data_IF_830179796882
#
_entry.id   IF_830179796882
#
_cell.length_a   1.000
_cell.length_b   1.000
_cell.length_c   1.000
_cell.angle_alpha   90.00
_cell.angle_beta   90.00
_cell.angle_gamma   90.00
#
_symmetry.space_group_name_H-M   'P 1'
#
loop_
_entity.id
_entity.type
_entity.pdbx_description
1 polymer ?
#
# COMPACT_ATOMS: atom_id res chain seq x y z
N UNK A 1 -9.92 -3.98 50.51
CA UNK A 1 -9.35 -5.41 50.29
C UNK A 1 -10.52 -5.74 49.85
N UNK A 2 -10.15 -6.11 48.22
CA UNK A 2 -11.24 -6.72 47.45
C UNK A 2 -10.47 -7.53 46.43
N UNK A 3 -10.57 -9.16 46.35
CA UNK A 3 -9.94 -9.85 45.74
C UNK A 3 -9.88 -10.11 44.28
N UNK A 4 -8.70 -9.86 43.41
CA UNK A 4 -8.49 -10.22 42.09
C UNK A 4 -8.42 -11.91 42.10
N UNK A 5 -9.70 -12.46 42.05
CA UNK A 5 -9.27 -14.02 41.56
C UNK A 5 -8.76 -14.27 40.15
N UNK A 6 -7.59 -14.56 39.70
CA UNK A 6 -7.15 -14.79 38.99
C UNK A 6 -7.29 -15.84 37.94
N UNK A 7 -7.89 -15.80 37.19
CA UNK A 7 -8.21 -17.43 36.25
C UNK A 7 -6.87 -17.28 35.32
N UNK A 8 -6.80 -18.77 35.48
CA UNK A 8 -5.24 -19.59 35.28
C UNK A 8 -4.83 -18.99 33.80
N UNK A 9 -3.09 -18.88 33.93
CA UNK A 9 -2.83 -17.98 32.67
C UNK A 9 -2.05 -19.55 32.27
N UNK A 10 -1.87 -21.02 32.34
CA UNK A 10 -1.39 -21.80 32.48
C UNK A 10 -1.21 -22.59 31.02
N UNK A 11 -2.68 -22.67 30.63
CA UNK A 11 -3.36 -23.39 29.35
C UNK A 11 -2.97 -22.96 27.95
N UNK A 12 -3.25 -21.50 27.89
CA UNK A 12 -2.90 -20.80 26.75
C UNK A 12 -1.71 -20.27 26.43
N UNK A 13 -0.81 -19.91 27.66
CA UNK A 13 0.87 -20.06 27.47
C UNK A 13 1.42 -21.25 27.09
N UNK A 14 1.13 -22.29 27.55
CA UNK A 14 1.63 -23.43 26.87
C UNK A 14 1.35 -24.12 25.78
N UNK A 15 0.10 -23.69 25.16
CA UNK A 15 -0.39 -24.00 23.64
C UNK A 15 0.62 -23.33 22.89
N UNK A 16 1.02 -21.61 23.46
CA UNK A 16 1.30 -20.89 22.46
C UNK A 16 3.50 -21.31 22.56
N UNK A 17 3.62 -21.61 23.63
CA UNK A 17 4.98 -21.96 24.29
C UNK A 17 5.37 -23.54 23.04
N UNK A 18 4.44 -24.33 23.17
CA UNK A 18 4.96 -25.33 22.18
C UNK A 18 4.31 -25.08 20.77
N UNK A 19 3.65 -24.28 20.14
CA UNK A 19 3.70 -23.74 19.04
C UNK A 19 4.68 -22.65 18.56
N UNK A 20 5.49 -21.70 20.05
CA UNK A 20 6.84 -21.42 19.78
C UNK A 20 7.44 -22.28 19.66
N UNK A 21 8.03 -23.63 20.53
CA UNK A 21 8.70 -24.31 20.42
C UNK A 21 9.10 -24.96 19.03
N UNK A 22 7.38 -25.27 18.18
CA UNK A 22 7.41 -25.82 17.64
C UNK A 22 7.45 -25.31 15.79
N UNK A 23 7.59 -23.96 16.31
CA UNK A 23 7.48 -23.31 14.61
C UNK A 23 8.62 -22.63 14.73
N UNK A 24 9.86 -22.35 15.86
CA UNK A 24 10.71 -21.90 15.58
C UNK A 24 12.19 -22.77 15.24
N UNK A 25 11.98 -24.14 14.99
CA UNK A 25 12.71 -25.06 14.44
C UNK A 25 12.42 -26.64 14.34
N UNK A 26 10.94 -26.58 13.63
CA UNK A 26 10.12 -27.49 12.59
C UNK A 26 10.24 -26.44 11.39
N UNK A 27 11.88 -26.96 10.15
CA UNK A 27 12.13 -26.07 9.13
C UNK A 27 10.33 -26.56 8.52
N UNK A 28 9.50 -25.35 8.08
CA UNK A 28 8.85 -25.35 6.84
C UNK A 28 9.84 -25.69 5.83
N UNK A 29 9.82 -26.82 5.15
CA UNK A 29 10.58 -26.94 4.43
C UNK A 29 10.79 -25.96 3.01
N UNK A 30 11.82 -25.52 2.86
CA UNK A 30 11.86 -23.94 2.13
C UNK A 30 11.24 -24.54 0.59
N UNK A 31 10.28 -23.77 0.59
CA UNK A 31 9.21 -24.12 -1.15
C UNK A 31 9.98 -24.50 -2.36
N UNK A 32 11.27 -23.76 -1.99
CA UNK A 32 12.34 -23.71 -3.52
C UNK A 32 13.22 -24.41 -2.63
N UNK A 33 14.39 -25.00 -3.20
CA UNK A 33 16.20 -24.59 -3.22
C UNK A 33 16.35 -23.70 -3.62
N UNK A 34 17.31 -23.35 -3.14
CA UNK A 34 18.30 -21.74 -3.25
C UNK A 34 18.37 -21.80 -4.98
N UNK A 35 19.20 -22.90 -5.78
CA UNK A 35 18.98 -23.43 -7.17
C UNK A 35 17.67 -23.07 -7.88
N UNK A 36 16.35 -23.52 -7.41
CA UNK A 36 15.20 -23.22 -7.54
C UNK A 36 14.89 -22.28 -7.77
N UNK A 37 15.06 -21.09 -6.93
CA UNK A 37 14.86 -19.91 -6.81
C UNK A 37 15.37 -19.24 -7.54
N UNK A 38 16.85 -19.40 -8.03
CA UNK A 38 17.83 -18.73 -8.96
C UNK A 38 17.58 -19.08 -10.44
N UNK A 39 16.61 -20.24 -10.82
CA UNK A 39 16.64 -20.61 -11.74
C UNK A 39 15.30 -19.80 -11.98
N UNK A 40 14.14 -19.45 -11.30
CA UNK A 40 12.84 -19.06 -11.55
C UNK A 40 13.18 -17.79 -11.61
N UNK A 41 14.29 -16.40 -10.75
CA UNK A 41 14.52 -15.56 -10.84
C UNK A 41 15.31 -15.67 -12.05
N UNK A 42 16.28 -15.92 -12.73
CA UNK A 42 16.48 -16.09 -14.60
C UNK A 42 15.28 -15.80 -15.38
N UNK A 43 14.75 -17.39 -15.10
CA UNK A 43 13.29 -17.03 -15.80
C UNK A 43 12.49 -15.77 -15.72
N UNK A 44 12.47 -15.16 -14.90
CA UNK A 44 11.44 -14.06 -14.91
C UNK A 44 12.10 -12.58 -15.44
N UNK A 45 13.44 -12.88 -15.20
CA UNK A 45 14.62 -11.50 -16.05
C UNK A 45 14.33 -11.83 -17.42
N UNK A 46 14.96 -13.39 -18.04
CA UNK A 46 14.17 -13.49 -19.44
C UNK A 46 13.02 -13.09 -20.03
N UNK A 47 11.70 -13.64 -19.25
CA UNK A 47 10.47 -13.17 -19.64
C UNK A 47 10.43 -11.43 -19.62
N UNK A 48 10.96 -11.02 -18.70
CA UNK A 48 11.15 -9.00 -18.43
C UNK A 48 11.56 -8.70 -19.94
N UNK A 49 12.72 -9.38 -19.95
CA UNK A 49 13.86 -8.98 -20.97
C UNK A 49 13.22 -8.82 -22.76
N UNK A 50 12.57 -10.09 -22.80
CA UNK A 50 11.96 -10.90 -24.07
C UNK A 50 10.96 -9.56 -24.05
N UNK A 51 9.74 -9.66 -23.53
CA UNK A 51 9.03 -8.46 -23.56
C UNK A 51 9.27 -6.62 -24.08
N UNK A 52 10.69 -6.48 -23.73
CA UNK A 52 11.18 -5.12 -24.05
C UNK A 52 11.03 -4.49 -25.63
N UNK A 53 11.17 -5.70 -26.69
CA UNK A 53 10.84 -5.71 -28.08
C UNK A 53 9.34 -4.93 -28.04
N UNK A 54 8.62 -5.68 -27.68
CA UNK A 54 6.91 -4.95 -28.16
C UNK A 54 6.99 -3.82 -27.33
N UNK A 55 7.57 -3.37 -26.11
CA UNK A 55 7.47 -2.12 -25.19
C UNK A 55 7.71 -0.79 -26.35
N UNK A 56 9.30 -1.35 -26.78
CA UNK A 56 9.33 -0.26 -27.81
C UNK A 56 8.88 -0.25 -29.16
N UNK A 57 8.36 -1.51 -29.70
CA UNK A 57 7.60 -1.32 -30.88
C UNK A 57 5.92 -0.47 -30.75
N UNK A 58 5.57 -0.69 -29.70
CA UNK A 58 4.46 0.16 -28.64
C UNK A 58 4.86 2.02 -28.65
N UNK A 59 6.34 1.86 -28.92
CA UNK A 59 6.73 3.27 -29.24
C UNK A 59 6.86 3.98 -27.38
N UNK A 60 6.85 2.74 -26.31
CA UNK A 60 7.02 3.55 -25.27
C UNK A 60 9.20 4.25 -25.41
N UNK A 61 9.29 5.33 -24.78
CA UNK A 61 10.68 6.10 -24.49
C UNK A 61 11.04 5.67 -23.07
N UNK A 62 12.38 5.02 -23.06
CA UNK A 62 13.27 5.34 -21.89
C UNK A 62 13.57 6.37 -21.15
N UNK A 63 13.12 6.28 -19.57
CA UNK A 63 13.37 7.58 -19.03
C UNK A 63 13.86 7.21 -18.06
N UNK A 64 15.25 8.13 -17.52
CA UNK A 64 16.00 7.68 -16.65
C UNK A 64 15.29 7.89 -15.34
N UNK A 65 15.39 7.19 -14.44
CA UNK A 65 15.19 7.02 -12.55
C UNK A 65 16.57 7.55 -12.02
N UNK A 66 16.09 8.30 -10.88
CA UNK A 66 17.17 8.16 -9.72
C UNK A 66 16.69 7.44 -8.60
N UNK A 67 17.05 6.84 -8.19
CA UNK A 67 16.96 6.48 -6.88
C UNK A 67 17.49 6.35 -6.01
N UNK A 68 17.67 5.68 -4.25
CA UNK A 68 18.41 5.19 -3.59
C UNK A 68 18.16 3.38 -3.31
N UNK A 69 19.16 2.71 -3.22
CA UNK A 69 19.68 1.32 -2.56
C UNK A 69 19.19 1.45 -1.05
N UNK A 70 18.86 0.32 -1.02
CA UNK A 70 18.37 0.15 0.86
C UNK A 70 19.80 0.51 1.51
N UNK A 71 21.50 0.89 1.18
CA UNK A 71 22.01 1.46 1.71
C UNK A 71 22.61 2.72 1.71
N UNK A 72 21.45 3.49 0.76
CA UNK A 72 21.94 4.47 1.30
C UNK A 72 22.51 5.15 -0.06
N UNK A 73 22.86 4.37 -0.84
CA UNK A 73 23.55 4.57 -2.42
C UNK A 73 22.99 4.75 -3.59
N UNK A 74 23.41 5.84 -4.12
CA UNK A 74 22.12 6.58 -5.34
C UNK A 74 22.48 5.80 -6.70
N UNK A 75 21.42 5.64 -7.14
CA UNK A 75 21.45 4.13 -8.30
C UNK A 75 20.55 5.06 -9.77
N UNK A 76 21.26 4.78 -10.36
CA UNK A 76 20.07 5.30 -12.02
C UNK A 76 19.60 3.85 -12.23
N UNK A 77 18.67 4.24 -12.51
CA UNK A 77 17.76 2.95 -13.21
C UNK A 77 16.41 3.65 -14.26
N UNK A 78 15.58 2.93 -14.50
CA UNK A 78 14.70 3.93 -15.81
C UNK A 78 13.39 2.93 -15.81
N UNK A 79 12.44 3.77 -16.47
CA UNK A 79 10.72 3.64 -16.56
C UNK A 79 11.28 3.54 -18.56
N UNK A 80 10.21 3.16 -18.39
CA UNK A 80 9.42 3.06 -20.32
C UNK A 80 8.11 3.81 -20.13
N UNK A 81 7.95 4.95 -20.41
CA UNK A 81 6.76 5.93 -20.45
C UNK A 81 5.99 6.38 -21.80
N UNK A 82 4.82 6.28 -22.27
CA UNK A 82 4.79 6.47 -23.12
C UNK A 82 4.87 7.77 -24.14
N UNK A 83 5.02 7.96 -25.05
CA UNK A 83 5.33 9.76 -25.14
C UNK A 83 4.28 10.56 -25.20
N UNK A 84 2.73 10.29 -24.67
CA UNK A 84 1.73 11.40 -23.78
C UNK A 84 1.83 10.78 -22.32
N UNK A 85 2.24 10.58 -21.74
CA UNK A 85 2.54 10.20 -20.64
C UNK A 85 3.03 11.97 -20.48
N UNK A 86 2.01 12.12 -19.04
CA UNK A 86 1.79 13.72 -18.70
C UNK A 86 2.24 13.43 -17.27
N UNK A 87 3.40 13.84 -16.28
CA UNK A 87 3.47 14.52 -15.14
C UNK A 87 2.85 15.12 -14.89
N UNK A 88 2.19 15.34 -13.13
CA UNK A 88 1.76 16.36 -12.76
C UNK A 88 2.01 17.46 -12.49
N UNK A 89 3.67 17.42 -12.19
CA UNK A 89 4.36 18.70 -12.83
C UNK A 89 4.22 19.51 -13.96
N UNK A 90 3.72 18.88 -15.10
CA UNK A 90 3.32 19.70 -16.30
C UNK A 90 2.80 20.88 -16.20
N UNK A 91 2.81 22.13 -17.13
CA UNK A 91 2.08 22.96 -16.89
C UNK A 91 0.76 22.92 -17.71
N UNK A 92 -0.04 23.32 -16.79
CA UNK A 92 -1.92 23.19 -16.83
C UNK A 92 -2.29 21.63 -16.98
N UNK A 93 -1.73 20.78 -15.73
CA UNK A 93 -2.25 19.77 -15.13
C UNK A 93 -3.45 20.10 -14.68
N UNK A 94 -3.50 21.14 -14.08
CA UNK A 94 -4.69 21.58 -13.03
C UNK A 94 -5.95 21.60 -13.64
N UNK A 95 -5.81 22.40 -14.76
CA UNK A 95 -6.84 23.08 -15.34
C UNK A 95 -7.72 21.52 -16.24
N UNK A 96 -6.43 20.88 -17.28
CA UNK A 96 -6.78 19.68 -17.57
C UNK A 96 -7.23 18.61 -16.95
N UNK A 97 -6.75 18.52 -15.27
CA UNK A 97 -7.67 16.88 -14.51
C UNK A 97 -7.91 17.62 -13.53
N UNK A 98 -8.36 18.44 -13.02
CA UNK A 98 -9.19 19.09 -12.20
C UNK A 98 -8.17 18.67 -11.11
N UNK A 99 -7.36 17.89 -10.59
CA UNK A 99 -6.28 17.68 -9.39
C UNK A 99 -4.83 18.13 -9.89
N UNK A 100 -4.05 18.22 -8.73
CA UNK A 100 -2.56 18.06 -8.74
C UNK A 100 -1.41 17.23 -8.89
N UNK A 101 -2.10 16.36 -8.53
CA UNK A 101 -1.08 15.03 -8.37
C UNK A 101 -1.37 13.83 -9.84
N UNK A 102 -0.35 13.04 -9.90
CA UNK A 102 -1.04 11.53 -10.37
C UNK A 102 -1.43 10.46 -9.50
N UNK A 103 -2.49 9.59 -9.86
CA UNK A 103 -2.73 8.48 -9.47
C UNK A 103 -2.03 7.06 -9.93
N UNK A 104 -1.30 6.70 -9.08
CA UNK A 104 0.09 5.18 -9.81
C UNK A 104 -1.40 3.68 -9.01
N UNK A 105 -1.51 3.09 -9.68
CA UNK A 105 -1.93 1.51 -9.70
C UNK A 105 -0.89 0.82 -9.68
N UNK A 106 -0.23 -0.01 -9.00
CA UNK A 106 0.06 -1.03 -9.19
C UNK A 106 -0.60 -2.09 -9.53
N UNK A 107 -0.39 -2.87 -10.54
CA UNK A 107 -0.67 -3.81 -10.83
C UNK A 107 -0.31 -5.32 -11.63
N UNK A 108 -0.37 -6.35 -11.07
CA UNK A 108 0.47 -7.12 -11.33
C UNK A 108 -0.63 -8.93 -11.60
N UNK A 109 -0.94 -9.36 -12.77
CA UNK A 109 -1.35 -10.60 -13.15
C UNK A 109 -2.57 -10.41 -12.75
N UNK A 110 -3.24 -9.24 -12.96
CA UNK A 110 -4.67 -8.15 -12.60
C UNK A 110 -5.73 -7.85 -14.13
N UNK A 111 -4.75 -8.42 -15.01
CA UNK A 111 -5.37 -7.64 -16.27
C UNK A 111 -6.60 -8.39 -16.91
N UNK A 112 -7.63 -7.02 -16.93
CA UNK A 112 -9.29 -7.31 -17.15
C UNK A 112 -9.53 -7.66 -15.70
N UNK A 113 -9.33 -8.09 -14.96
CA UNK A 113 -10.34 -7.96 -13.50
C UNK A 113 -9.91 -7.42 -12.88
N UNK A 114 -9.02 -6.29 -12.63
CA UNK A 114 -8.32 -4.86 -11.57
C UNK A 114 -9.78 -4.25 -11.76
N UNK A 115 -10.19 -3.68 -10.44
CA UNK A 115 -11.89 -3.03 -10.34
C UNK A 115 -11.08 -1.96 -9.95
N UNK A 116 -10.24 -1.31 -10.02
CA UNK A 116 -9.65 0.02 -9.60
C UNK A 116 -9.68 0.87 -11.06
N UNK A 117 -9.11 0.28 -12.27
CA UNK A 117 -9.32 1.37 -13.22
C UNK A 117 -10.75 1.81 -13.81
N UNK A 118 -11.99 1.00 -13.46
CA UNK A 118 -13.25 0.81 -13.76
C UNK A 118 -13.58 1.80 -12.50
N UNK A 119 -13.20 1.99 -11.44
CA UNK A 119 -13.62 2.57 -10.12
C UNK A 119 -13.29 4.37 -10.59
N UNK A 120 -11.79 4.35 -11.53
CA UNK A 120 -11.63 5.91 -11.74
C UNK A 120 -12.07 6.18 -12.48
N UNK A 121 -12.91 5.62 -13.81
CA UNK A 121 -13.27 6.12 -14.95
C UNK A 121 -14.71 6.36 -14.28
N UNK A 122 -15.60 5.64 -13.51
CA UNK A 122 -16.59 5.78 -13.20
C UNK A 122 -16.91 7.56 -12.47
N UNK A 123 -15.57 7.66 -11.73
CA UNK A 123 -15.55 9.16 -12.01
C UNK A 123 -14.76 10.03 -12.27
N UNK A 124 -14.58 9.82 -13.72
CA UNK A 124 -14.17 10.65 -14.40
C UNK A 124 -12.71 11.19 -14.06
N UNK A 125 -11.55 10.12 -13.83
CA UNK A 125 -10.62 10.75 -13.21
C UNK A 125 -9.56 10.16 -14.79
N UNK A 126 -9.13 11.04 -15.20
CA UNK A 126 -8.42 10.53 -16.39
C UNK A 126 -6.95 10.83 -15.82
N UNK A 127 -6.23 11.13 -15.00
CA UNK A 127 -4.94 11.50 -14.74
C UNK A 127 -4.49 10.37 -13.60
N UNK A 128 -4.56 8.94 -14.56
CA UNK A 128 -4.28 8.01 -13.41
C UNK A 128 -3.18 6.87 -14.64
N UNK A 129 -2.59 6.12 -13.79
CA UNK A 129 -1.53 5.18 -14.66
C UNK A 129 -1.19 3.79 -14.19
N UNK A 130 -1.12 2.42 -14.85
CA UNK A 130 -1.09 1.40 -14.02
C UNK A 130 0.42 0.93 -14.33
N UNK A 131 1.38 0.96 -13.36
CA UNK A 131 2.46 0.43 -13.29
C UNK A 131 2.56 -1.04 -13.25
N UNK A 132 3.28 -1.57 -13.94
CA UNK A 132 3.19 -2.96 -14.45
C UNK A 132 4.56 -3.43 -14.83
N UNK A 133 5.10 -5.11 -14.55
CA UNK A 133 6.48 -5.63 -15.10
C UNK A 133 6.01 -5.55 -16.62
N UNK A 134 7.40 -5.45 -17.22
CA UNK A 134 7.83 -5.45 -19.05
C UNK A 134 6.71 -7.31 -19.05
N UNK A 135 7.17 -8.49 -18.40
CA UNK A 135 6.78 -9.43 -19.05
C UNK A 135 4.73 -9.37 -18.99
N UNK A 136 4.07 -8.34 -18.45
CA UNK A 136 2.92 -8.29 -18.20
C UNK A 136 2.26 -7.37 -19.54
N UNK A 137 3.47 -6.54 -20.32
CA UNK A 137 2.82 -5.59 -21.29
C UNK A 137 1.65 -6.16 -22.27
N UNK A 138 1.97 -7.19 -23.08
CA UNK A 138 1.00 -8.19 -24.03
C UNK A 138 -0.42 -8.57 -23.39
N UNK A 139 -0.08 -8.54 -22.48
CA UNK A 139 -1.98 -8.99 -21.42
C UNK A 139 -2.11 -7.94 -21.06
N UNK A 140 -1.68 -6.67 -20.59
CA UNK A 140 -2.93 -5.13 -19.88
C UNK A 140 -2.63 -4.39 -21.60
N UNK A 141 -1.64 -4.76 -22.36
CA UNK A 141 -2.27 -3.63 -23.81
C UNK A 141 -3.50 -4.21 -24.57
N UNK A 142 -4.02 -5.42 -23.88
CA UNK A 142 -4.90 -5.87 -24.83
C UNK A 142 -6.38 -5.33 -24.36
N UNK A 143 -6.31 -4.86 -23.29
CA UNK A 143 -7.18 -4.43 -22.07
C UNK A 143 -7.64 -3.66 -21.72
N UNK A 144 -6.37 -2.33 -22.15
CA UNK A 144 -5.85 -0.65 -21.30
C UNK A 144 -5.40 0.11 -22.56
N UNK A 145 -5.86 0.97 -22.43
CA UNK A 145 -5.03 1.88 -23.32
C UNK A 145 -3.37 1.96 -23.18
N UNK A 146 -2.96 1.69 -24.32
CA UNK A 146 -1.25 1.40 -23.95
C UNK A 146 -0.72 3.02 -23.20
N UNK A 147 -1.05 4.37 -23.63
CA UNK A 147 -0.85 5.24 -23.17
C UNK A 147 -1.29 5.16 -21.13
N UNK A 148 -2.16 4.21 -20.57
CA UNK A 148 -2.54 4.15 -19.36
C UNK A 148 -1.52 3.46 -18.31
N UNK A 149 -0.35 2.46 -19.56
CA UNK A 149 0.96 1.76 -19.23
C UNK A 149 2.03 2.67 -18.33
N UNK A 150 2.53 2.26 -17.34
CA UNK A 150 3.67 3.09 -16.90
C UNK A 150 4.89 1.16 -16.68
N UNK A 151 5.64 1.07 -17.66
CA UNK A 151 6.15 -0.02 -17.01
C UNK A 151 7.90 0.00 -16.47
N UNK A 152 7.70 -0.81 -15.65
CA UNK A 152 9.33 -0.70 -14.56
C UNK A 152 10.03 -1.45 -14.63
N UNK A 153 11.23 -0.97 -14.48
CA UNK A 153 12.59 -1.58 -14.32
C UNK A 153 12.39 -2.75 -13.49
N UNK A 154 12.69 -3.67 -13.91
CA UNK A 154 12.50 -4.88 -13.20
C UNK A 154 13.50 -5.15 -12.08
N UNK A 155 14.68 -4.51 -12.01
CA UNK A 155 16.45 -4.41 -11.14
C UNK A 155 15.15 -3.92 -9.95
N UNK A 156 14.33 -2.81 -9.61
CA UNK A 156 13.94 -2.58 -8.39
C UNK A 156 13.21 -3.94 -7.98
N UNK A 157 13.21 -5.12 -8.11
CA UNK A 157 13.01 -6.23 -7.55
C UNK A 157 14.26 -6.49 -6.76
N UNK A 158 15.10 -6.05 -7.54
CA UNK A 158 16.32 -6.88 -6.64
C UNK A 158 17.08 -6.55 -5.16
N UNK A 159 17.85 -6.77 -4.80
CA UNK A 159 18.06 -7.44 -3.00
C UNK A 159 18.43 -5.83 -2.41
N UNK A 160 19.20 -5.00 -3.45
CA UNK A 160 19.93 -3.63 -2.97
C UNK A 160 18.54 -2.74 -2.81
N UNK A 161 17.52 -2.56 -3.47
CA UNK A 161 16.34 -2.04 -3.75
C UNK A 161 15.30 -2.48 -2.76
N UNK A 162 15.50 -3.35 -2.09
CA UNK A 162 14.88 -3.72 -1.24
C UNK A 162 14.90 -4.18 0.08
N UNK A 163 14.93 -3.95 1.32
CA UNK A 163 15.35 -4.95 2.32
C UNK A 163 13.94 -6.55 2.25
N UNK A 164 14.13 -7.34 2.03
CA UNK A 164 13.25 -8.53 1.68
C UNK A 164 12.88 -9.31 3.24
N UNK A 165 13.59 -8.45 4.20
CA UNK A 165 13.30 -9.43 5.75
C UNK A 165 12.41 -10.68 5.12
N UNK A 166 12.85 -11.82 4.97
CA UNK A 166 12.24 -13.07 5.44
C UNK A 166 13.11 -14.21 5.35
N UNK A 167 12.27 -15.54 6.19
CA UNK A 167 12.61 -16.44 6.71
C UNK A 167 13.55 -17.27 5.28
N UNK A 168 13.61 -17.05 4.29
CA UNK A 168 13.99 -18.02 3.25
C UNK A 168 14.31 -17.41 1.88
N UNK A 169 15.15 -17.24 1.01
CA UNK A 169 15.30 -17.32 -0.21
C UNK A 169 14.59 -17.42 -0.81
N UNK A 170 13.94 -16.53 -1.85
CA UNK A 170 12.76 -16.71 -2.81
C UNK A 170 13.15 -15.97 -3.78
N UNK A 171 12.06 -16.46 -5.03
CA UNK A 171 12.78 -15.65 -6.28
C UNK A 171 12.40 -14.52 -6.08
N UNK A 172 12.25 -13.44 -7.39
CA UNK A 172 12.12 -12.12 -7.61
C UNK A 172 10.68 -12.03 -7.45
N UNK A 173 9.82 -12.97 -8.33
CA UNK A 173 8.66 -13.08 -8.74
C UNK A 173 7.60 -12.99 -7.77
N UNK A 174 8.50 -13.17 -6.09
CA UNK A 174 7.95 -13.49 -4.84
C UNK A 174 8.65 -12.48 -4.10
N UNK A 175 8.67 -11.11 -4.72
CA UNK A 175 9.47 -9.91 -4.08
C UNK A 175 8.58 -9.12 -3.50
N UNK A 176 7.37 -9.67 -3.82
CA UNK A 176 5.95 -8.95 -2.93
C UNK A 176 6.30 -7.22 -3.45
N UNK A 177 5.24 -6.54 -2.97
CA UNK A 177 4.76 -5.00 -3.06
C UNK A 177 5.31 -4.21 -3.29
N UNK A 178 6.49 -3.89 -2.09
CA UNK A 178 7.10 -3.28 -2.05
C UNK A 178 8.25 -2.71 -3.14
N UNK A 179 8.68 -3.33 -4.32
CA UNK A 179 9.52 -3.09 -5.42
C UNK A 179 8.74 -2.18 -6.29
N UNK A 180 7.36 -2.29 -6.45
CA UNK A 180 6.50 -1.58 -7.09
C UNK A 180 6.03 0.09 -6.57
N UNK A 181 6.01 0.06 -4.99
CA UNK A 181 6.01 1.23 -4.75
C UNK A 181 6.92 2.11 -4.65
N UNK A 182 8.78 1.14 -4.60
CA UNK A 182 9.56 2.13 -4.42
C UNK A 182 10.34 2.44 -6.18
N UNK A 183 9.31 1.56 -6.88
CA UNK A 183 9.62 2.33 -8.49
C UNK A 183 8.57 3.49 -8.74
N UNK A 184 7.49 3.41 -8.35
CA UNK A 184 6.61 4.84 -8.44
C UNK A 184 7.19 5.81 -7.52
N UNK A 185 7.84 5.44 -6.63
CA UNK A 185 8.30 6.54 -5.83
C UNK A 185 9.81 6.96 -6.16
N UNK A 186 10.53 6.37 -7.12
CA UNK A 186 11.44 7.33 -8.10
C UNK A 186 10.97 7.87 -9.40
N UNK A 187 10.08 7.18 -10.12
CA UNK A 187 9.37 7.68 -11.18
C UNK A 187 8.91 8.85 -10.89
N UNK A 188 8.42 9.56 -9.68
CA UNK A 188 7.32 11.09 -9.14
C UNK A 188 8.51 11.43 -8.98
N UNK A 189 9.31 10.95 -7.79
CA UNK A 189 10.38 12.41 -7.81
C UNK A 189 11.24 12.09 -9.42
N UNK A 190 11.29 11.70 -10.04
CA UNK A 190 11.88 11.62 -11.21
C UNK A 190 11.85 12.84 -12.10
N UNK A 191 10.18 12.94 -12.29
CA UNK A 191 9.47 13.57 -12.72
C UNK A 191 9.15 14.85 -12.37
N UNK A 192 9.83 15.24 -10.96
CA UNK A 192 9.74 16.85 -10.19
C UNK A 192 8.13 16.47 -9.83
N UNK A 193 7.44 15.99 -9.60
CA UNK A 193 6.58 15.80 -8.60
C UNK A 193 6.34 16.08 -7.69
N UNK A 194 5.53 16.52 -6.32
CA UNK A 194 5.65 16.94 -5.39
C UNK A 194 5.20 15.69 -4.34
N UNK A 195 3.87 15.00 -5.01
CA UNK A 195 3.54 14.17 -4.35
C UNK A 195 2.74 13.35 -5.11
N UNK A 196 1.87 12.10 -4.88
CA UNK A 196 1.13 11.24 -5.38
C UNK A 196 0.36 10.54 -4.61
N UNK A 197 -1.10 10.34 -5.63
CA UNK A 197 -1.54 9.35 -5.10
C UNK A 197 -1.13 7.59 -5.35
N UNK A 198 -1.61 6.57 -4.63
CA UNK A 198 -1.07 5.71 -4.56
C UNK A 198 -2.14 4.69 -4.37
N UNK A 199 -3.17 3.92 -5.26
CA UNK A 199 -4.03 2.90 -5.15
C UNK A 199 -3.89 1.40 -5.84
N UNK A 200 -4.12 1.04 -4.83
CA UNK A 200 -4.02 -0.77 -5.59
C UNK A 200 -5.34 -1.08 -6.50
N UNK A 201 -4.91 -2.44 -6.94
CA UNK A 201 -5.96 -2.28 -8.32
C UNK A 201 -6.98 -3.26 -8.07
N UNK A 202 -7.20 -3.44 -7.05
CA UNK A 202 -8.47 -4.53 -6.23
C UNK A 202 -9.75 -3.07 -5.74
N UNK A 203 -9.64 -2.07 -5.84
CA UNK A 203 -10.75 -1.58 -5.34
C UNK A 203 -12.09 -1.78 -6.37
N UNK A 204 -13.53 -1.23 -5.64
CA UNK A 204 -14.55 -1.54 -6.38
C UNK A 204 -15.16 -0.32 -6.49
N UNK A 205 -14.67 0.54 -5.23
CA UNK A 205 -15.55 1.98 -4.81
C UNK A 205 -15.29 2.55 -3.53
N UNK A 206 -15.62 3.72 -3.73
CA UNK A 206 -15.84 4.24 -2.55
C UNK A 206 -16.83 4.22 -1.47
N UNK A 207 -16.73 3.58 -0.07
CA UNK A 207 -17.66 3.19 -0.03
C UNK A 207 -18.40 4.18 1.83
N UNK A 208 -19.87 4.67 2.34
CA UNK A 208 -19.80 5.11 3.58
C UNK A 208 -20.58 4.42 4.17
N UNK A 209 -20.24 4.31 5.77
CA UNK A 209 -21.48 3.44 6.52
C UNK A 209 -21.55 5.03 7.81
N UNK A 210 -23.11 5.09 8.34
CA UNK A 210 -22.73 6.43 9.01
C UNK A 210 -24.38 4.95 10.36
N UNK A 211 -24.06 5.62 11.44
CA UNK A 211 -24.56 4.98 12.55
C UNK A 211 -26.05 5.77 11.95
N UNK A 212 -27.31 5.34 12.41
CA UNK A 212 -28.57 6.10 12.29
C UNK A 212 -29.16 7.39 13.85
N UNK A 213 -28.28 6.55 14.39
CA UNK A 213 -28.52 7.50 15.87
C UNK A 213 -27.78 8.61 15.96
N UNK A 214 -27.55 8.63 16.89
CA UNK A 214 -26.38 10.48 17.92
C UNK A 214 -25.12 10.39 17.97
N UNK A 215 -24.74 8.93 17.48
CA UNK A 215 -22.98 8.94 17.25
C UNK A 215 -22.94 8.41 18.62
N UNK A 216 -23.23 7.85 19.87
CA UNK A 216 -22.98 7.30 20.76
C UNK A 216 -22.55 5.53 20.59
N UNK A 217 -21.36 5.67 21.20
CA UNK A 217 -21.16 4.63 21.00
C UNK A 217 -20.27 3.51 22.44
N UNK A 218 -20.90 2.10 22.21
CA UNK A 218 -20.35 1.40 23.53
C UNK A 218 -18.93 0.77 23.02
N UNK A 219 -18.25 0.96 24.05
CA UNK A 219 -16.82 0.64 23.53
C UNK A 219 -16.93 -1.67 23.52
N UNK A 220 -17.16 -1.89 22.17
CA UNK A 220 -17.11 -3.82 22.46
C UNK A 220 -18.72 -3.51 21.93
N UNK A 221 -19.37 -2.44 21.62
CA UNK A 221 -20.86 -3.53 20.93
C UNK A 221 -20.71 -4.35 19.54
N UNK A 222 -21.48 -5.58 19.65
CA UNK A 222 -21.28 -6.27 18.62
C UNK A 222 -22.15 -5.83 17.12
N UNK A 223 -21.88 -5.76 16.17
CA UNK A 223 -22.38 -5.65 14.88
C UNK A 223 -23.89 -5.40 14.69
N UNK A 224 -24.54 -4.78 14.33
CA UNK A 224 -25.84 -4.69 14.19
C UNK A 224 -26.48 -3.77 12.59
N UNK A 225 -26.25 -4.66 11.76
CA UNK A 225 -26.33 -4.00 10.62
C UNK A 225 -27.29 -2.84 10.55
N UNK A 226 -28.75 -2.73 11.40
CA UNK A 226 -30.52 -2.16 11.03
C UNK A 226 -29.54 -0.69 12.08
N UNK A 227 -28.78 -0.64 12.73
CA UNK A 227 -28.21 0.67 13.17
C UNK A 227 -27.25 1.80 12.50
N UNK A 228 -27.27 0.89 11.22
CA UNK A 228 -26.56 2.13 10.42
C UNK A 228 -27.26 2.24 8.51
N UNK A 229 -26.87 3.83 8.25
CA UNK A 229 -26.92 3.93 6.89
C UNK A 229 -25.80 3.31 6.50
N UNK A 230 -26.04 2.60 4.98
CA UNK A 230 -24.69 2.28 4.18
C UNK A 230 -24.47 2.71 2.76
N UNK A 231 -23.66 3.09 2.34
CA UNK A 231 -23.27 3.21 0.40
C UNK A 231 -22.39 1.95 0.46
N UNK A 232 -22.32 1.36 0.07
CA UNK A 232 -21.20 0.53 -0.50
C UNK A 232 -20.56 0.76 -1.62
N UNK A 233 -20.94 1.66 -2.64
CA UNK A 233 -20.50 1.87 -3.96
C UNK A 233 -20.91 4.02 -3.91
N UNK A 234 -20.41 4.95 -3.53
CA UNK A 234 -20.22 6.13 -3.89
C UNK A 234 -20.65 6.78 -5.34
N UNK A 235 -21.34 7.20 -5.73
CA UNK A 235 -21.13 7.63 -7.24
C UNK A 235 -21.96 8.74 -7.47
N UNK A 236 -21.62 9.69 -8.45
CA UNK A 236 -22.23 11.37 -8.94
C UNK A 236 -23.77 11.56 -8.77
N UNK A 237 -24.22 10.49 -8.83
CA UNK A 237 -26.13 10.54 -8.46
C UNK A 237 -26.31 10.85 -7.03
N UNK A 238 -25.49 9.95 -6.56
CA UNK A 238 -25.36 10.25 -5.14
C UNK A 238 -24.88 12.00 -4.22
N UNK A 239 -24.49 12.45 -5.27
CA UNK A 239 -24.04 14.35 -5.11
C UNK A 239 -22.74 13.57 -4.84
N UNK A 240 -21.94 12.91 -5.01
CA UNK A 240 -20.38 12.60 -4.14
C UNK A 240 -19.65 12.91 -5.51
N UNK A 241 -18.75 14.38 -4.71
CA UNK A 241 -17.79 14.85 -6.18
C UNK A 241 -16.34 14.25 -5.52
N UNK A 242 -15.81 13.51 -6.17
CA UNK A 242 -14.70 12.62 -5.90
C UNK A 242 -13.64 13.49 -5.80
N UNK A 243 -13.74 14.34 -7.08
CA UNK A 243 -12.33 14.98 -7.41
C UNK A 243 -12.47 16.42 -6.28
N UNK A 244 -13.32 17.08 -5.87
CA UNK A 244 -13.35 17.91 -4.83
C UNK A 244 -13.01 17.31 -3.20
N UNK A 245 -13.43 15.86 -3.32
CA UNK A 245 -12.92 15.22 -2.27
C UNK A 245 -11.59 14.56 -2.01
N UNK A 246 -10.52 14.72 -3.18
CA UNK A 246 -9.65 14.01 -3.29
C UNK A 246 -8.60 15.31 -3.10
N UNK A 247 -9.24 16.46 -3.61
CA UNK A 247 -8.56 17.55 -3.31
C UNK A 247 -8.75 18.29 -2.21
N UNK A 248 -9.42 17.94 -1.73
CA UNK A 248 -9.56 18.33 0.29
C UNK A 248 -9.07 17.40 0.98
N UNK A 249 -8.64 16.63 0.71
CA UNK A 249 -7.88 15.36 1.10
C UNK A 249 -5.81 15.94 0.89
N UNK A 250 -5.90 16.40 -0.19
CA UNK A 250 -4.23 17.00 -0.28
C UNK A 250 -4.43 18.09 0.47
N UNK A 251 -5.55 18.62 0.17
CA UNK A 251 -5.53 20.56 1.56
C UNK A 251 -4.87 20.21 2.67
N UNK A 252 -5.49 19.27 3.28
CA UNK A 252 -5.10 18.36 4.42
C UNK A 252 -3.84 18.22 4.25
N UNK A 253 -3.16 16.95 3.57
CA UNK A 253 -1.62 16.85 3.81
C UNK A 253 -1.14 18.01 3.55
N UNK A 254 -1.01 19.08 2.71
CA UNK A 254 -0.39 20.32 2.79
C UNK A 254 -0.19 21.44 3.85
N UNK A 255 -1.88 21.45 4.15
CA UNK A 255 -1.82 22.05 6.05
C UNK A 255 -1.10 21.42 6.72
N UNK A 256 -0.36 20.23 6.75
CA UNK A 256 0.38 19.53 7.74
C UNK A 256 1.79 19.64 7.51
N UNK A 257 2.24 20.23 8.63
CA UNK A 257 4.18 20.11 8.45
C UNK A 257 4.76 18.83 8.33
N UNK A 258 4.01 17.19 9.57
CA UNK A 258 4.83 16.88 9.39
C UNK A 258 3.95 15.20 8.99
N UNK A 259 3.45 15.69 7.27
CA UNK A 259 2.47 14.45 6.85
C UNK A 259 3.74 13.33 6.99
N UNK A 260 2.75 12.27 7.27
CA UNK A 260 3.50 10.57 6.48
C UNK A 260 2.44 10.69 5.53
N UNK A 261 1.63 9.42 5.71
CA UNK A 261 0.80 8.73 4.91
C UNK A 261 -0.93 9.18 4.77
N UNK A 262 -1.41 10.15 4.25
CA UNK A 262 -2.74 10.75 4.41
C UNK A 262 -3.69 9.66 3.37
N UNK A 263 -4.42 9.02 4.25
CA UNK A 263 -4.97 7.32 3.02
C UNK A 263 -6.48 7.40 3.64
N UNK A 264 -7.07 6.44 2.90
CA UNK A 264 -8.55 6.02 3.64
C UNK A 264 -8.47 4.65 4.38
N UNK A 265 -9.55 4.74 5.48
CA UNK A 265 -9.47 3.09 5.71
C UNK A 265 -10.14 2.39 4.87
N UNK A 266 -9.74 0.76 5.25
CA UNK A 266 -10.62 -0.02 4.08
C UNK A 266 -12.33 -0.19 4.94
N UNK A 267 -13.25 -0.40 3.72
CA UNK A 267 -14.39 -0.70 4.30
C UNK A 267 -14.58 -2.35 5.00
N UNK A 268 -15.56 -1.95 6.43
CA UNK A 268 -15.31 -3.19 7.00
C UNK A 268 -14.44 -3.27 7.71
N UNK A 269 -13.57 -2.93 8.18
CA UNK A 269 -12.31 -3.18 8.78
C UNK A 269 -12.56 -2.23 9.91
N UNK A 270 -13.43 -1.13 10.69
CA UNK A 270 -13.46 -0.77 11.76
C UNK A 270 -14.81 0.05 11.16
N UNK A 271 -15.63 -0.17 12.75
CA UNK A 271 -16.86 0.51 13.42
C UNK A 271 -16.68 2.32 13.36
N UNK A 272 -16.93 3.32 12.83
CA UNK A 272 -16.84 4.59 12.75
C UNK A 272 -18.08 5.54 12.60
N UNK A 273 -18.17 6.53 13.06
CA UNK A 273 -18.78 8.16 12.46
C UNK A 273 -18.48 8.73 11.39
N UNK A 274 -19.20 9.34 11.10
CA UNK A 274 -19.36 9.89 9.82
C UNK A 274 -17.79 10.86 9.06
N UNK A 275 -17.31 11.40 10.07
CA UNK A 275 -16.22 11.77 9.93
C UNK A 275 -14.91 11.58 11.49
N UNK A 276 -14.12 10.60 11.17
CA UNK A 276 -13.01 10.68 11.95
C UNK A 276 -11.43 10.79 11.86
N UNK A 277 -10.60 11.07 12.04
CA UNK A 277 -9.31 10.75 11.50
C UNK A 277 -8.74 9.99 12.61
N UNK A 278 -7.97 9.00 12.17
CA UNK A 278 -6.88 8.32 13.05
C UNK A 278 -5.51 8.60 12.69
N UNK A 279 -4.91 9.37 13.91
CA UNK A 279 -3.35 9.60 13.61
C UNK A 279 -2.28 8.65 14.22
N UNK A 280 -1.14 8.82 13.51
CA UNK A 280 -0.47 7.84 13.76
C UNK A 280 -0.52 6.65 14.02
N UNK A 281 -0.77 5.70 12.79
CA UNK A 281 -1.30 4.57 12.53
C UNK A 281 -0.95 4.14 11.17
N UNK A 282 -1.05 2.67 10.97
CA UNK A 282 -0.85 2.13 9.36
C UNK A 282 -1.90 2.73 8.72
N UNK A 283 -1.66 3.00 7.10
CA UNK A 283 -1.89 3.42 6.24
C UNK A 283 -1.80 2.21 5.28
N UNK A 284 -2.72 1.50 4.68
CA UNK A 284 -2.62 0.41 3.69
C UNK A 284 -2.20 0.88 2.35
N UNK A 285 -2.95 0.67 1.21
CA UNK A 285 -2.54 0.72 -0.10
C UNK A 285 -3.37 1.58 -0.54
N UNK A 286 -4.25 2.65 -0.04
CA UNK A 286 -5.31 3.79 -0.55
C UNK A 286 -4.03 5.16 -0.09
N UNK A 287 -3.13 6.07 -0.85
CA UNK A 287 -2.64 6.97 0.16
C UNK A 287 -2.01 7.73 -0.59
N UNK A 288 -2.12 9.19 -0.41
CA UNK A 288 -1.40 10.42 -1.04
C UNK A 288 0.37 10.53 -0.17
N UNK A 289 1.05 10.80 -0.68
CA UNK A 289 2.23 11.16 -0.05
C UNK A 289 3.16 11.85 -0.52
N UNK A 290 3.94 12.77 0.15
CA UNK A 290 5.08 13.57 -0.47
C UNK A 290 6.20 12.79 -0.33
N UNK A 291 6.74 13.42 -1.77
CA UNK A 291 8.04 12.94 -2.33
C UNK A 291 9.38 13.82 -1.61
N UNK A 292 9.19 14.70 -0.88
CA UNK A 292 10.07 14.94 0.16
C UNK A 292 10.36 13.88 1.61
N UNK A 293 9.19 13.84 2.21
CA UNK A 293 9.33 13.33 3.58
C UNK A 293 8.99 11.36 2.93
N UNK A 294 8.44 11.01 2.33
CA UNK A 294 8.14 9.73 1.87
C UNK A 294 9.94 8.75 1.47
N UNK A 295 9.54 7.48 2.48
CA UNK A 295 10.70 6.93 2.45
C UNK A 295 10.75 5.88 1.67
N UNK A 296 11.33 5.06 1.41
CA UNK A 296 10.96 3.79 0.62
C UNK A 296 10.17 2.60 1.53
N UNK A 297 9.73 2.16 0.40
CA UNK A 297 8.89 1.05 1.29
C UNK A 297 9.93 -0.41 1.94
N UNK A 298 9.60 -1.01 2.66
CA UNK A 298 10.66 -2.20 3.61
C UNK A 298 10.04 -3.04 3.39
N UNK A 299 10.44 -4.55 3.97
CA UNK A 299 9.65 -5.74 3.87
C UNK A 299 8.81 -5.93 2.63
N UNK A 300 9.30 -7.54 2.34
CA UNK A 300 8.70 -8.44 1.29
C UNK A 300 7.08 -8.19 1.32
N UNK A 301 6.85 -8.60 2.94
CA UNK A 301 5.21 -8.56 3.68
C UNK A 301 5.22 -7.59 4.49
N UNK A 302 3.81 -6.98 4.62
CA UNK A 302 3.53 -6.21 5.51
C UNK A 302 4.20 -4.78 5.10
N UNK A 303 4.93 -4.42 3.78
CA UNK A 303 5.69 -3.65 3.87
C UNK A 303 4.80 -1.71 3.90
N UNK A 304 3.46 -1.68 3.79
CA UNK A 304 2.84 -0.84 4.25
C UNK A 304 2.60 -0.31 5.98
N UNK A 305 2.35 -1.39 6.39
CA UNK A 305 2.79 -1.38 8.09
C UNK A 305 4.13 -1.08 8.24
N UNK A 306 5.01 -1.70 7.66
CA UNK A 306 6.74 -1.29 8.40
C UNK A 306 6.93 0.22 8.14
N UNK A 307 6.62 0.47 6.44
CA UNK A 307 6.62 2.13 6.04
C UNK A 307 5.84 2.88 6.76
N UNK A 308 4.74 2.69 7.35
CA UNK A 308 3.69 3.74 8.03
C UNK A 308 4.38 3.49 9.35
N UNK A 309 5.00 2.66 9.96
CA UNK A 309 6.17 2.65 11.56
C UNK A 309 7.61 3.02 10.82
N UNK A 310 8.08 3.42 10.06
CA UNK A 310 9.28 4.23 9.76
C UNK A 310 8.93 5.59 9.62
N UNK A 311 7.79 5.64 9.11
CA UNK A 311 7.19 7.43 9.13
C UNK A 311 7.39 7.80 10.44
N UNK A 312 6.33 7.09 11.12
CA UNK A 312 6.43 7.50 12.23
C UNK A 312 7.57 7.42 13.53
N UNK A 313 8.27 6.79 13.65
CA UNK A 313 10.43 7.28 13.78
C UNK A 313 10.26 7.84 13.19
N UNK A 314 10.48 8.62 12.45
CA UNK A 314 11.00 9.76 11.78
C UNK A 314 10.01 10.77 11.80
N UNK A 315 9.19 10.97 13.18
CA UNK A 315 8.49 12.01 13.22
C UNK A 315 7.37 12.46 11.91
N UNK A 316 7.11 11.82 11.03
CA UNK A 316 6.06 12.11 10.13
C UNK A 316 4.75 11.57 10.94
N UNK A 317 3.57 11.64 11.00
CA UNK A 317 2.66 11.63 11.10
C UNK A 317 1.76 10.93 10.27
N UNK A 318 1.21 9.13 10.06
CA UNK A 318 0.08 8.96 9.19
C UNK A 318 -1.19 9.65 9.58
N UNK A 319 -2.00 9.90 8.67
CA UNK A 319 -3.22 10.73 8.49
C UNK A 319 -4.00 9.43 7.83
N UNK A 320 -4.78 8.72 8.78
CA UNK A 320 -6.34 7.90 8.49
C UNK A 320 -7.39 8.44 8.32
N UNK A 321 -8.02 9.17 7.00
CA UNK A 321 -9.49 8.87 7.60
C UNK A 321 -10.60 7.42 7.14
N UNK A 322 -11.69 7.94 8.08
CA UNK A 322 -12.39 6.92 8.35
C UNK A 322 -13.77 7.16 8.16
N UNK A 323 -13.98 8.58 7.29
CA UNK A 323 -15.74 8.65 7.06
C UNK A 323 -15.70 8.28 5.83
N UNK A 324 -15.27 8.44 4.36
CA UNK A 324 -15.21 7.94 3.30
C UNK A 324 -13.80 6.83 3.26
N UNK A 325 -14.22 5.91 2.80
CA UNK A 325 -13.44 4.79 2.90
C UNK A 325 -13.37 3.81 1.39
N UNK A 326 -12.52 2.86 1.09
CA UNK A 326 -11.97 2.12 -0.42
C UNK A 326 -13.04 0.77 0.42
N UNK A 327 -13.60 -0.17 -1.02
CA UNK A 327 -13.94 -1.02 -0.59
C UNK A 327 -13.14 -2.17 -1.37
N UNK A 328 -12.99 -3.24 -1.44
CA UNK A 328 -11.69 -3.56 -2.19
C UNK A 328 -12.12 -5.04 -2.08
N UNK A 329 -11.92 -5.81 -3.63
CA UNK A 329 -11.88 -7.60 -2.87
C UNK A 329 -10.96 -8.29 -1.88
N UNK A 330 -11.12 -9.27 -2.06
CA UNK A 330 -10.75 -10.21 -0.91
C UNK A 330 -8.97 -10.42 -1.44
N UNK A 331 -7.96 -9.98 -0.86
CA UNK A 331 -6.69 -10.30 -1.49
C UNK A 331 -6.66 -11.60 -1.16
N UNK A 332 -6.98 -12.33 -1.46
CA UNK A 332 -6.64 -14.04 -1.80
C UNK A 332 -6.67 -14.41 -3.21
N UNK A 333 -7.57 -13.39 -4.32
CA UNK A 333 -8.11 -14.15 -5.10
C UNK A 333 -6.97 -13.66 -6.64
N UNK A 334 -5.83 -13.60 -6.66
CA UNK A 334 -4.79 -13.48 -7.79
C UNK A 334 -3.75 -12.21 -7.62
N UNK A 335 -2.66 -12.29 -8.02
CA UNK A 335 -1.87 -11.16 -7.84
C UNK A 335 -0.84 -11.21 -7.30
N UNK A 336 0.48 -10.90 -7.28
CA UNK A 336 1.87 -11.56 -6.96
C UNK A 336 1.82 -11.44 -4.98
N UNK A 337 1.93 -10.91 -4.22
CA UNK A 337 1.11 -11.42 -3.05
C UNK A 337 0.24 -12.79 -2.75
N UNK A 338 -0.61 -13.05 -3.39
CA UNK A 338 -1.38 -14.33 -3.48
C UNK A 338 -0.36 -15.94 -3.92
N UNK A 339 0.22 -15.59 -4.68
CA UNK A 339 1.71 -16.66 -4.84
C UNK A 339 1.68 -16.84 -3.20
N UNK A 340 2.50 -15.50 -3.11
CA UNK A 340 3.54 -15.65 -1.51
C UNK A 340 2.72 -16.26 -0.29
N UNK A 341 1.09 -16.01 -0.41
CA UNK A 341 0.00 -16.49 0.91
C UNK A 341 0.13 -17.88 0.60
N UNK A 342 -0.39 -18.45 -0.73
CA UNK A 342 -0.46 -19.82 -1.33
C UNK A 342 0.65 -20.63 -0.60
N UNK A 343 2.10 -20.13 -0.91
CA UNK A 343 3.61 -21.18 -1.11
C UNK A 343 3.55 -20.91 0.72
N UNK A 344 3.35 -19.23 1.67
CA UNK A 344 4.28 -19.47 2.87
C UNK A 344 3.25 -19.36 4.10
N UNK A 345 1.97 -18.99 4.02
CA UNK A 345 0.52 -18.84 4.61
C UNK A 345 0.98 -17.49 5.16
N UNK A 346 0.30 -17.49 6.74
CA UNK A 346 0.50 -16.10 7.27
C UNK A 346 1.13 -16.05 8.34
N UNK A 347 2.43 -16.83 8.61
CA UNK A 347 3.43 -17.20 10.01
C UNK A 347 4.20 -16.71 8.93
N UNK A 348 5.03 -16.32 8.02
CA UNK A 348 5.97 -15.53 7.14
C UNK A 348 5.86 -14.22 7.36
N UNK A 349 4.64 -13.67 7.09
CA UNK A 349 3.92 -12.78 6.83
C UNK A 349 3.76 -12.27 8.09
N UNK A 350 3.74 -12.77 9.52
CA UNK A 350 3.93 -12.40 10.98
C UNK A 350 5.55 -12.09 11.06
N UNK A 351 6.82 -13.15 10.84
CA UNK A 351 7.68 -12.89 10.93
C UNK A 351 8.61 -11.83 10.02
N UNK A 352 7.96 -11.80 8.92
CA UNK A 352 8.69 -10.60 8.42
C UNK A 352 8.73 -9.29 8.97
N UNK A 353 7.18 -8.89 9.59
CA UNK A 353 6.83 -7.91 10.81
C UNK A 353 7.55 -7.99 11.96
N UNK A 354 7.92 -9.07 12.29
CA UNK A 354 8.66 -9.13 13.73
C UNK A 354 10.10 -8.85 13.28
N UNK A 355 10.84 -9.30 12.71
CA UNK A 355 12.47 -8.74 12.31
C UNK A 355 12.41 -7.48 12.06
N UNK A 356 11.38 -6.93 10.57
CA UNK A 356 11.21 -5.57 10.69
C UNK A 356 11.32 -4.71 12.05
N UNK A 357 9.95 -4.75 13.10
CA UNK A 357 10.03 -3.87 13.62
C UNK A 357 9.37 -4.63 14.96
N UNK A 358 10.61 -5.45 15.78
CA UNK A 358 10.78 -6.00 16.84
C UNK A 358 10.37 -5.85 18.56
N UNK A 359 10.71 -4.20 18.39
CA UNK A 359 10.17 -3.65 19.65
C UNK A 359 8.24 -3.18 19.34
N UNK A 360 7.75 -3.28 18.45
CA UNK A 360 6.38 -2.91 18.04
C UNK A 360 5.86 -3.78 17.32
N UNK A 361 6.01 -4.93 17.16
CA UNK A 361 5.34 -6.23 16.78
C UNK A 361 5.73 -7.67 17.69
N UNK A 362 4.30 -8.60 17.23
CA UNK A 362 4.33 -9.81 18.14
C UNK A 362 3.26 -10.61 17.66
N UNK A 363 3.97 -11.88 17.30
CA UNK A 363 2.90 -13.13 17.01
C UNK A 363 1.95 -13.20 18.00
N UNK A 364 0.47 -13.22 17.21
CA UNK A 364 -0.98 -13.47 18.36
C UNK A 364 -1.72 -14.30 17.20
N UNK A 365 -2.48 -15.00 17.80
CA UNK A 365 -3.93 -15.98 16.99
C UNK A 365 -4.76 -14.79 17.38
N UNK A 366 -5.16 -14.31 15.83
CA UNK A 366 -6.31 -13.99 15.64
C UNK A 366 -7.24 -14.62 14.35
N UNK A 367 -8.64 -14.60 14.48
CA UNK A 367 -9.41 -15.04 13.21
C UNK A 367 -8.94 -16.67 12.94
N UNK A 368 -8.74 -17.32 13.89
CA UNK A 368 -8.51 -18.77 13.67
C UNK A 368 -7.27 -19.27 13.02
N UNK A 369 -6.41 -18.01 13.04
CA UNK A 369 -5.03 -18.49 12.28
C UNK A 369 -3.64 -17.42 13.10
N UNK A 370 -2.67 -17.72 12.89
CA UNK A 370 -1.51 -16.87 13.38
C UNK A 370 -1.33 -15.46 12.40
N UNK A 371 -1.37 -14.30 13.32
CA UNK A 371 -1.36 -13.39 13.08
C UNK A 371 -0.13 -12.85 13.26
N UNK A 372 -0.05 -11.34 12.62
CA UNK A 372 0.91 -10.16 13.93
C UNK A 372 -0.12 -9.37 14.83
N UNK A 373 0.42 -8.92 16.13
CA UNK A 373 -0.05 -7.35 16.52
C UNK A 373 0.90 -6.67 16.61
N UNK A 374 0.72 -5.36 16.42
CA UNK A 374 1.21 -4.18 15.91
C UNK A 374 1.09 -3.06 17.22
N UNK A 375 1.19 -2.62 17.46
CA UNK A 375 1.46 -1.39 18.64
C UNK A 375 1.93 -0.13 18.31
N UNK A 376 1.56 1.14 17.72
CA UNK A 376 1.92 2.16 17.11
C UNK A 376 1.86 3.12 18.43
N UNK A 377 1.93 2.79 19.62
CA UNK A 377 1.64 3.97 20.71
C UNK A 377 3.26 3.96 21.58
N UNK A 378 3.57 2.74 21.42
CA UNK A 378 5.47 2.53 22.52
C UNK A 378 6.25 3.51 22.25
N UNK A 379 6.25 4.81 22.07
CA UNK A 379 7.14 5.41 22.51
C UNK A 379 7.33 6.81 21.42
N UNK A 380 6.84 7.51 20.72
CA UNK A 380 6.48 8.92 20.00
C UNK A 380 5.49 9.07 20.46
N UNK A 381 4.97 10.41 20.98
CA UNK A 381 4.27 11.46 21.26
C UNK A 381 3.98 11.52 19.88
N UNK A 382 3.03 11.37 19.00
CA UNK A 382 2.49 11.53 17.53
C UNK A 382 1.81 12.71 17.27
N UNK A 383 2.10 13.84 17.07
CA UNK A 383 1.84 15.22 17.30
C UNK A 383 1.62 15.80 15.59
N UNK A 384 0.37 15.78 15.03
CA UNK A 384 0.10 16.46 14.07
C UNK A 384 0.67 17.83 14.17
N UNK A 385 1.46 18.54 13.83
CA UNK A 385 2.20 19.97 13.62
C UNK A 385 1.54 20.23 12.10
N UNK A 386 0.74 21.82 12.28
CA UNK A 386 0.19 22.69 11.09
C UNK A 386 1.26 23.23 10.72
N UNK A 387 1.69 23.79 9.36
CA UNK A 387 2.28 24.58 8.58
C UNK A 387 2.55 26.24 9.56
N UNK A 388 3.26 26.69 9.43
CA UNK A 388 3.33 27.74 10.04
C UNK A 388 2.25 28.85 9.39
N UNK A 389 1.30 29.35 9.78
CA UNK A 389 0.54 30.64 9.14
C UNK A 389 1.42 31.83 8.63
N UNK A 390 1.74 31.74 7.30
CA UNK A 390 2.19 33.19 6.83
C UNK A 390 1.55 34.04 6.72
N UNK A 391 0.20 34.28 6.74
CA UNK A 391 -0.44 35.52 6.73
C UNK A 391 -0.93 35.65 8.30
N UNK A 392 -0.79 36.98 8.51
CA UNK A 392 -0.96 38.09 9.42
C UNK A 392 -2.65 38.53 8.82
N UNK A 393 -3.32 37.89 8.77
CA UNK A 393 -4.80 38.18 8.82
C UNK A 393 -5.81 37.69 9.78
N UNK A 394 -5.38 37.59 10.95
CA UNK A 394 -6.95 37.25 11.61
C UNK A 394 -8.23 38.10 11.52
#
# INVERSE_FOLDING_TARGET
MGQYVGTSSSTVDYNLRQAYAGYFFHGMAAPFSVEAAEMKTEEERDRNAAAMADIEAAGFVRYPLFATTIHGEPVEKQAWLHPTFEPSSAEGFVDRHGMRYNIYVPSYQRAGTAGTMQMLEDFGVSNYYICIDPSQFQDYSKVYPVERLVIRDISFRDEDMMDRVSSMKLPITMAGHAPLCNFVLALSRSLGESHFWFADDDFKGLAVKSQRNDCTFEKDEAYDRTKYHRVSKLTADLGFDYQRFMRRMEEVMLAVRNPGFVGLEKFGAVYTVPVMWRTGTRVYSYYLTNNETQIAHYSRQNNDVVTSMELTKNGLVNLLFQGVRYDSEPTQGGGGQSELYAVLGTADKANCLIRAQPAYSAMAYKHHRIHHHVTFTNGTPQRVVGVVATDHRL
#
